data_IF_148689331560
#
_entry.id   IF_148689331560
#
_cell.length_a   1.000
_cell.length_b   1.000
_cell.length_c   1.000
_cell.angle_alpha   90.00
_cell.angle_beta   90.00
_cell.angle_gamma   90.00
#
_symmetry.space_group_name_H-M   'P 1'
#
loop_
_entity.id
_entity.type
_entity.pdbx_description
1 polymer ?
#
# COMPACT_ATOMS: atom_id res chain seq x y z
N UNK A 1 -16.84 -23.19 -8.66
CA UNK A 1 -15.62 -22.00 -8.93
C UNK A 1 -14.83 -22.79 -8.17
N UNK A 2 -14.65 -22.81 -6.75
CA UNK A 2 -13.50 -23.21 -5.62
C UNK A 2 -13.08 -24.39 -6.18
N UNK A 3 -13.82 -25.79 -6.89
CA UNK A 3 -13.52 -26.73 -7.31
C UNK A 3 -12.59 -26.69 -8.80
N UNK A 4 -13.14 -25.74 -9.41
CA UNK A 4 -12.30 -25.39 -10.85
C UNK A 4 -11.03 -24.77 -10.74
N UNK A 5 -10.60 -23.68 -9.74
CA UNK A 5 -9.39 -23.14 -9.42
C UNK A 5 -8.69 -24.06 -8.50
N UNK A 6 -8.83 -25.00 -7.60
CA UNK A 6 -7.98 -26.01 -7.20
C UNK A 6 -7.08 -25.89 -6.50
N UNK A 7 -7.00 -24.96 -5.97
CA UNK A 7 -5.69 -24.37 -5.10
C UNK A 7 -4.69 -23.36 -6.00
N UNK A 8 -4.48 -23.09 -7.33
CA UNK A 8 -3.82 -22.67 -8.34
C UNK A 8 -4.01 -20.62 -7.87
N UNK A 9 -3.14 -19.86 -8.19
CA UNK A 9 -2.94 -18.59 -7.97
C UNK A 9 -3.97 -18.51 -8.72
N UNK A 10 -4.75 -17.14 -8.26
CA UNK A 10 -5.60 -16.09 -9.09
C UNK A 10 -4.79 -15.27 -9.75
N UNK A 11 -5.27 -14.61 -10.94
CA UNK A 11 -4.39 -14.01 -11.59
C UNK A 11 -5.29 -12.40 -11.72
N UNK A 12 -5.29 -11.27 -11.91
CA UNK A 12 -6.35 -10.24 -11.99
C UNK A 12 -5.55 -9.35 -12.05
N UNK A 13 -6.28 -8.34 -12.46
CA UNK A 13 -6.09 -6.92 -12.98
C UNK A 13 -6.81 -5.58 -11.86
N UNK A 14 -5.97 -5.76 -10.94
CA UNK A 14 -6.45 -4.68 -9.29
C UNK A 14 -7.00 -5.93 -8.68
N UNK A 15 -6.52 -6.88 -8.11
CA UNK A 15 -7.14 -8.22 -7.60
C UNK A 15 -7.58 -8.03 -6.13
N UNK A 16 -7.56 -7.51 -5.94
CA UNK A 16 -8.32 -6.91 -4.25
C UNK A 16 -9.68 -6.09 -5.13
N UNK A 17 -10.36 -5.82 -5.91
CA UNK A 17 -11.61 -6.09 -6.50
C UNK A 17 -12.23 -7.10 -6.69
N UNK A 18 -11.34 -8.23 -7.29
CA UNK A 18 -11.79 -9.28 -7.77
C UNK A 18 -11.96 -10.49 -6.54
N UNK A 19 -10.98 -10.76 -5.83
CA UNK A 19 -10.87 -11.77 -4.63
C UNK A 19 -11.54 -10.98 -3.21
N UNK A 20 -12.55 -9.85 -3.49
CA UNK A 20 -13.03 -9.29 -2.43
C UNK A 20 -14.57 -9.89 -2.79
N UNK A 21 -15.21 -9.71 -3.91
CA UNK A 21 -16.44 -10.31 -4.49
C UNK A 21 -16.40 -12.10 -3.79
N UNK A 22 -15.33 -13.35 -4.33
CA UNK A 22 -15.06 -14.21 -4.13
C UNK A 22 -14.79 -14.43 -2.45
N UNK A 23 -13.96 -13.49 -1.87
CA UNK A 23 -13.92 -13.66 -0.35
C UNK A 23 -15.70 -13.48 0.26
N UNK A 24 -16.15 -12.53 -0.09
CA UNK A 24 -17.51 -12.05 0.57
C UNK A 24 -18.64 -13.25 0.12
N UNK A 25 -18.30 -14.24 -1.26
CA UNK A 25 -19.31 -15.50 -1.24
C UNK A 25 -18.62 -16.37 -0.29
N UNK A 26 -17.97 -16.56 -0.47
CA UNK A 26 -17.03 -17.27 0.61
C UNK A 26 -17.58 -17.41 2.01
N UNK A 27 -17.38 -16.09 2.69
CA UNK A 27 -18.20 -16.01 3.97
C UNK A 27 -19.69 -16.09 4.03
N UNK A 28 -20.51 -15.42 2.68
CA UNK A 28 -22.01 -16.19 2.99
C UNK A 28 -22.32 -17.47 3.05
N UNK A 29 -21.20 -18.17 2.33
CA UNK A 29 -21.87 -19.65 2.39
C UNK A 29 -20.91 -20.65 3.18
N UNK A 30 -20.24 -20.13 4.34
CA UNK A 30 -19.60 -20.57 5.21
C UNK A 30 -18.45 -21.14 4.82
N UNK A 31 -17.91 -21.13 3.31
CA UNK A 31 -16.65 -21.70 3.00
C UNK A 31 -15.39 -21.16 2.93
N UNK A 32 -14.31 -21.51 3.54
CA UNK A 32 -12.87 -21.47 3.99
C UNK A 32 -12.18 -20.58 2.51
N UNK A 33 -11.73 -19.04 2.73
CA UNK A 33 -11.03 -18.40 1.65
C UNK A 33 -9.24 -18.53 2.06
N UNK A 34 -8.89 -19.21 1.07
CA UNK A 34 -7.65 -19.97 1.13
C UNK A 34 -6.65 -19.50 -0.25
N UNK A 35 -6.91 -18.45 -0.95
CA UNK A 35 -6.70 -18.57 -2.12
C UNK A 35 -5.96 -17.54 -2.22
N UNK A 36 -4.39 -17.28 -2.77
CA UNK A 36 -3.42 -16.20 -3.58
C UNK A 36 -3.98 -15.79 -4.76
N UNK A 37 -3.67 -14.16 -4.64
CA UNK A 37 -3.62 -14.13 -5.64
C UNK A 37 -2.50 -13.12 -6.52
N UNK A 38 -2.13 -12.97 -7.68
CA UNK A 38 -1.17 -12.26 -8.35
C UNK A 38 -1.97 -10.80 -9.10
N UNK A 39 -1.19 -10.05 -8.68
CA UNK A 39 -2.04 -8.47 -9.25
C UNK A 39 -1.02 -8.14 -10.48
N UNK A 40 -1.44 -8.28 -11.58
CA UNK A 40 -0.98 -7.65 -12.86
C UNK A 40 -0.91 -6.34 -12.74
N UNK A 41 -1.80 -5.18 -12.14
CA UNK A 41 -1.88 -3.88 -11.82
C UNK A 41 -0.26 -3.44 -11.16
N UNK A 42 -0.31 -4.36 -10.05
CA UNK A 42 0.94 -3.82 -9.12
C UNK A 42 2.46 -4.06 -9.93
N UNK A 43 2.53 -5.36 -10.49
CA UNK A 43 3.50 -5.78 -11.30
C UNK A 43 3.88 -5.08 -12.40
N UNK A 44 2.88 -4.50 -13.29
CA UNK A 44 3.09 -3.31 -14.11
C UNK A 44 3.38 -2.36 -13.72
N UNK A 45 2.89 -1.55 -12.60
CA UNK A 45 3.44 -0.54 -11.88
C UNK A 45 4.86 -0.10 -11.61
N UNK A 46 5.48 -1.47 -11.43
CA UNK A 46 6.49 -2.06 -11.00
C UNK A 46 7.55 -2.36 -12.11
N UNK A 47 7.44 -3.07 -13.18
CA UNK A 47 8.02 -3.43 -14.19
C UNK A 47 7.80 -2.58 -15.87
N UNK A 48 6.69 -1.39 -15.86
CA UNK A 48 6.76 -0.64 -16.53
C UNK A 48 6.63 0.93 -16.37
N UNK A 49 8.10 1.20 -15.65
CA UNK A 49 8.07 3.00 -15.07
C UNK A 49 7.79 4.00 -16.14
N UNK A 50 7.60 3.71 -17.28
CA UNK A 50 7.59 4.81 -18.29
C UNK A 50 6.10 5.16 -18.50
N UNK A 51 4.68 4.18 -17.92
CA UNK A 51 3.73 4.34 -17.77
C UNK A 51 2.91 5.24 -17.14
N UNK A 52 2.37 5.79 -17.30
CA UNK A 52 1.60 7.09 -16.22
C UNK A 52 -0.26 6.48 -15.79
N UNK A 53 -0.35 5.21 -16.41
CA UNK A 53 -1.70 5.06 -16.70
C UNK A 53 -1.22 3.29 -16.86
N UNK A 54 -2.60 2.52 -15.60
CA UNK A 54 -2.16 1.12 -15.58
C UNK A 54 -3.65 0.53 -16.36
N UNK A 55 -4.13 1.35 -16.79
CA UNK A 55 -5.91 0.46 -17.07
C UNK A 55 -5.13 -1.01 -18.42
N UNK A 56 -6.10 -2.11 -18.20
CA UNK A 56 -5.75 -3.07 -18.90
C UNK A 56 -5.11 -2.71 -20.01
N UNK A 57 -6.25 -1.80 -21.01
CA UNK A 57 -6.07 -1.48 -22.19
C UNK A 57 -4.55 -1.18 -22.50
N UNK A 58 -3.99 -0.02 -21.58
CA UNK A 58 -2.80 0.21 -21.74
C UNK A 58 -1.80 -0.39 -21.49
N UNK A 59 -1.99 -1.17 -20.21
CA UNK A 59 -0.87 -1.99 -20.17
C UNK A 59 -0.72 -3.19 -21.59
N UNK A 60 -1.68 -3.74 -21.99
CA UNK A 60 -1.69 -4.90 -22.89
C UNK A 60 -0.94 -4.13 -24.29
N UNK A 61 -1.45 -2.46 -24.52
CA UNK A 61 -0.47 -2.17 -25.67
C UNK A 61 1.16 -1.91 -25.09
N UNK A 62 1.35 -1.46 -24.02
CA UNK A 62 2.48 -1.05 -23.81
C UNK A 62 3.46 -2.79 -23.64
N UNK A 63 2.76 -3.71 -23.88
CA UNK A 63 3.80 -5.14 -23.90
C UNK A 63 3.34 -5.66 -25.39
N UNK A 64 2.63 -4.71 -26.05
CA UNK A 64 2.31 -5.64 -27.29
C UNK A 64 1.68 -6.60 -27.85
N UNK A 65 0.76 -6.67 -27.01
CA UNK A 65 -0.12 -8.01 -26.98
C UNK A 65 -1.45 -7.55 -27.67
N UNK A 66 -2.02 -8.71 -28.79
CA UNK A 66 -3.06 -8.48 -29.46
C UNK A 66 -4.14 -8.02 -28.70
N UNK A 67 -5.05 -7.02 -29.57
CA UNK A 67 -6.19 -5.95 -29.49
C UNK A 67 -7.47 -6.57 -28.39
N UNK A 68 -8.13 -6.54 -28.25
CA UNK A 68 -8.73 -7.29 -27.77
C UNK A 68 -10.18 -6.65 -27.14
N UNK A 69 -11.86 -7.15 -27.06
CA UNK A 69 -12.72 -6.44 -26.83
C UNK A 69 -13.12 -6.03 -25.56
N UNK A 70 -13.04 -5.05 -25.07
CA UNK A 70 -12.97 -4.51 -23.32
C UNK A 70 -14.68 -4.08 -22.88
N UNK A 71 -14.47 -4.45 -21.73
CA UNK A 71 -15.68 -5.22 -21.26
C UNK A 71 -16.56 -6.63 -21.71
N UNK A 72 -15.99 -7.49 -21.89
CA UNK A 72 -16.04 -8.87 -22.09
C UNK A 72 -14.91 -9.56 -21.20
N UNK A 73 -15.64 -9.65 -20.11
CA UNK A 73 -15.02 -10.39 -18.91
C UNK A 73 -14.17 -11.89 -19.37
N UNK A 74 -14.65 -12.71 -20.81
CA UNK A 74 -13.41 -13.71 -20.80
C UNK A 74 -12.79 -12.94 -21.72
N UNK A 75 -12.65 -11.94 -22.23
CA UNK A 75 -11.59 -11.21 -23.49
C UNK A 75 -10.89 -10.34 -22.43
N UNK A 76 -10.87 -10.18 -21.25
CA UNK A 76 -10.43 -9.41 -20.29
C UNK A 76 -9.63 -10.36 -19.35
N UNK A 77 -10.26 -11.28 -18.90
CA UNK A 77 -9.36 -12.31 -18.13
C UNK A 77 -8.57 -12.67 -19.38
N UNK A 78 -8.25 -13.34 -19.95
CA UNK A 78 -7.56 -13.59 -21.48
C UNK A 78 -6.49 -12.88 -21.44
N UNK A 79 -6.48 -11.50 -21.83
CA UNK A 79 -5.38 -10.61 -21.70
C UNK A 79 -4.34 -9.84 -20.14
N UNK A 80 -5.58 -10.58 -19.23
CA UNK A 80 -5.13 -10.39 -17.82
C UNK A 80 -3.70 -11.64 -17.85
N UNK A 81 -4.28 -12.58 -18.33
CA UNK A 81 -3.19 -13.79 -18.22
C UNK A 81 -2.05 -13.66 -19.49
N UNK A 82 -2.68 -12.94 -20.38
CA UNK A 82 -1.18 -12.99 -21.28
C UNK A 82 -0.18 -11.40 -20.67
N UNK A 83 -0.94 -10.70 -20.55
CA UNK A 83 -0.11 -9.67 -19.36
C UNK A 83 0.50 -10.43 -18.67
N UNK A 84 -0.05 -11.47 -17.74
CA UNK A 84 0.84 -12.06 -16.23
C UNK A 84 2.17 -12.76 -17.09
N UNK A 85 1.80 -13.31 -18.34
CA UNK A 85 2.95 -14.23 -18.94
C UNK A 85 4.07 -13.63 -19.65
N UNK A 86 3.41 -11.96 -19.62
CA UNK A 86 4.72 -11.38 -20.88
C UNK A 86 5.41 -10.46 -19.69
N UNK A 87 4.79 -10.17 -18.65
CA UNK A 87 5.60 -9.35 -16.79
C UNK A 87 6.66 -10.57 -16.58
N UNK A 88 6.34 -11.90 -16.37
CA UNK A 88 6.80 -12.88 -15.66
C UNK A 88 8.00 -13.35 -16.56
N UNK A 89 7.74 -13.43 -17.93
CA UNK A 89 8.96 -13.84 -18.97
C UNK A 89 10.18 -12.08 -18.62
N UNK A 90 9.32 -11.06 -18.53
CA UNK A 90 10.53 -9.63 -17.90
C UNK A 90 10.85 -9.70 -16.94
N UNK A 91 10.14 -9.86 -15.95
CA UNK A 91 10.89 -10.04 -14.37
C UNK A 91 11.66 -11.56 -14.44
N UNK A 92 11.61 -12.26 -15.43
CA UNK A 92 12.58 -13.57 -15.52
C UNK A 92 13.95 -13.02 -16.19
N UNK A 93 13.88 -11.85 -16.91
CA UNK A 93 14.91 -11.18 -17.90
C UNK A 93 15.64 -10.04 -17.21
N UNK A 94 14.87 -9.31 -16.50
CA UNK A 94 15.66 -8.48 -15.81
C UNK A 94 15.59 -8.42 -14.17
N UNK A 95 15.06 -9.40 -13.72
CA UNK A 95 14.94 -9.45 -12.24
C UNK A 95 15.40 -10.32 -11.77
N UNK A 96 15.88 -11.79 -12.16
CA UNK A 96 16.12 -13.10 -12.25
C UNK A 96 15.14 -14.14 -11.01
N UNK A 97 13.56 -13.41 -11.68
CA UNK A 97 12.51 -14.15 -11.08
C UNK A 97 11.80 -15.03 -12.08
N UNK A 98 11.85 -16.51 -11.34
CA UNK A 98 11.51 -17.76 -12.33
C UNK A 98 10.07 -18.49 -11.62
N UNK A 99 9.97 -17.83 -10.75
CA UNK A 99 8.49 -18.32 -9.59
C UNK A 99 7.41 -17.01 -9.40
N UNK A 100 6.08 -17.72 -8.88
CA UNK A 100 5.20 -16.29 -8.45
C UNK A 100 5.58 -16.44 -6.81
N UNK A 101 6.40 -17.90 -6.36
CA UNK A 101 6.73 -17.82 -4.85
C UNK A 101 8.01 -16.60 -4.69
N UNK A 102 8.46 -16.41 -5.98
CA UNK A 102 9.87 -14.93 -5.66
C UNK A 102 9.95 -13.89 -5.99
N UNK A 103 8.48 -13.61 -6.72
CA UNK A 103 8.20 -12.28 -6.56
C UNK A 103 8.09 -11.68 -5.78
N UNK A 104 7.25 -11.62 -4.42
CA UNK A 104 7.29 -10.90 -3.21
C UNK A 104 8.75 -10.73 -2.71
N UNK A 105 9.48 -11.89 -2.34
CA UNK A 105 10.86 -11.84 -1.81
C UNK A 105 11.95 -10.96 -2.66
N UNK A 106 11.72 -11.10 -3.65
CA UNK A 106 13.02 -11.23 -4.47
C UNK A 106 12.21 -9.23 -5.29
N UNK A 107 11.17 -9.03 -4.84
CA UNK A 107 10.69 -7.39 -4.93
C UNK A 107 11.22 -6.89 -4.07
N UNK A 108 10.76 -7.11 -2.50
CA UNK A 108 11.01 -6.65 -1.22
C UNK A 108 12.57 -6.31 -1.07
N UNK A 109 13.54 -7.38 -1.87
CA UNK A 109 14.80 -7.22 -1.87
C UNK A 109 15.25 -6.09 -2.73
N UNK A 110 14.70 -6.10 -3.94
CA UNK A 110 15.29 -4.85 -4.70
C UNK A 110 14.83 -3.71 -4.48
N UNK A 111 13.35 -3.54 -3.81
CA UNK A 111 13.44 -1.96 -3.42
C UNK A 111 13.71 -1.58 -2.51
N UNK A 112 14.68 -2.27 -1.11
CA UNK A 112 15.39 -1.73 -0.02
C UNK A 112 16.98 -1.80 -0.54
N UNK A 113 17.33 -2.40 -2.30
CA UNK A 113 18.21 -1.89 -2.37
C UNK A 113 18.27 -0.60 -3.16
N UNK A 114 16.88 0.09 -3.25
CA UNK A 114 16.63 1.46 -4.14
C UNK A 114 16.46 0.99 -5.98
N UNK A 115 16.41 -0.28 -6.21
CA UNK A 115 16.27 -0.42 -7.48
C UNK A 115 14.71 -0.40 -8.25
N UNK A 116 13.67 -0.80 -7.19
CA UNK A 116 12.13 -0.63 -7.83
C UNK A 116 12.09 0.43 -6.62
N UNK A 117 11.17 1.33 -6.87
CA UNK A 117 10.54 2.58 -6.59
C UNK A 117 9.18 2.31 -6.14
N UNK A 118 8.93 2.36 -4.46
CA UNK A 118 7.95 2.50 -4.14
C UNK A 118 7.24 3.61 -4.41
N UNK A 119 5.74 3.24 -5.21
CA UNK A 119 4.90 4.67 -6.13
C UNK A 119 3.77 4.96 -5.11
N UNK A 120 3.42 4.05 -4.17
CA UNK A 120 2.65 4.11 -3.32
C UNK A 120 2.38 5.61 -2.35
N UNK A 121 1.95 6.32 -2.47
CA UNK A 121 1.54 7.51 -1.41
C UNK A 121 1.58 7.00 0.44
N UNK A 122 2.37 7.59 1.30
CA UNK A 122 2.08 7.17 2.54
C UNK A 122 1.51 8.04 3.52
N UNK A 123 0.85 8.27 4.16
CA UNK A 123 0.07 9.02 5.03
C UNK A 123 1.30 9.46 5.85
N UNK A 124 1.24 10.89 6.50
CA UNK A 124 2.11 11.25 7.10
C UNK A 124 1.24 12.54 7.61
N UNK A 125 1.75 13.06 9.10
CA UNK A 125 1.28 14.26 9.93
C UNK A 125 2.06 15.11 10.11
N UNK A 126 1.96 16.52 9.45
CA UNK A 126 2.40 17.37 9.83
C UNK A 126 1.55 18.55 10.00
N UNK A 127 2.77 19.32 11.47
CA UNK A 127 2.37 20.49 12.25
C UNK A 127 2.80 21.33 12.22
N UNK A 128 2.15 22.35 12.18
CA UNK A 128 3.10 23.26 12.04
C UNK A 128 3.25 24.40 14.07
N UNK A 129 5.04 24.07 14.00
CA UNK A 129 5.65 24.73 15.48
C UNK A 129 5.18 26.21 15.48
N UNK A 130 6.08 26.98 14.19
CA UNK A 130 5.50 28.35 14.23
C UNK A 130 5.45 28.94 13.35
N UNK A 131 5.46 30.10 12.64
CA UNK A 131 5.19 30.99 11.83
C UNK A 131 5.82 30.59 10.26
N UNK A 132 7.45 29.99 10.59
CA UNK A 132 8.17 29.90 9.52
C UNK A 132 7.53 28.47 8.77
N UNK A 133 7.60 27.34 9.95
CA UNK A 133 6.71 25.85 9.81
C UNK A 133 5.22 26.12 9.49
N UNK A 134 4.08 27.16 9.63
CA UNK A 134 2.97 27.88 9.15
C UNK A 134 3.34 27.80 7.75
N UNK A 135 4.26 29.11 7.10
CA UNK A 135 4.38 28.93 5.89
C UNK A 135 4.71 27.79 4.77
N UNK A 136 6.20 26.59 5.28
CA UNK A 136 6.35 25.75 5.21
C UNK A 136 5.30 24.59 4.64
N UNK A 137 4.35 24.67 5.36
CA UNK A 137 2.80 23.94 5.54
C UNK A 137 2.68 24.00 4.14
N UNK A 138 1.87 25.35 3.85
CA UNK A 138 1.42 26.14 3.13
C UNK A 138 2.40 25.54 1.35
N UNK A 139 3.52 25.97 1.57
CA UNK A 139 4.46 25.73 0.09
C UNK A 139 4.26 24.15 0.55
N UNK A 140 4.40 23.53 0.77
CA UNK A 140 4.03 21.61 0.62
C UNK A 140 2.65 21.10 0.28
N UNK A 141 1.67 22.01 0.42
CA UNK A 141 0.40 21.93 0.39
C UNK A 141 0.19 22.11 -0.40
N UNK A 142 0.33 23.29 -1.43
CA UNK A 142 0.14 23.98 -2.58
C UNK A 142 0.75 23.00 -3.50
N UNK A 143 2.54 22.70 -3.93
CA UNK A 143 2.82 21.92 -3.88
C UNK A 143 2.10 20.90 -4.12
N UNK A 144 2.02 19.96 -3.55
CA UNK A 144 1.32 18.66 -3.50
C UNK A 144 0.12 18.69 -4.55
N UNK A 145 -0.86 19.58 -4.39
CA UNK A 145 -1.53 19.57 -4.94
C UNK A 145 -1.17 20.42 -6.74
N UNK A 146 -0.32 21.31 -7.03
CA UNK A 146 -0.31 22.08 -8.43
C UNK A 146 0.84 21.10 -9.31
N UNK A 147 2.27 20.67 -8.49
CA UNK A 147 3.24 19.95 -9.00
C UNK A 147 2.96 18.44 -8.73
N UNK A 148 2.55 18.21 -7.93
CA UNK A 148 3.03 16.48 -7.58
C UNK A 148 1.79 16.02 -6.82
N UNK A 149 0.23 16.34 -7.59
CA UNK A 149 -0.83 15.33 -7.76
C UNK A 149 -0.60 14.08 -8.48
N UNK A 150 -1.51 13.62 -8.08
CA UNK A 150 -1.63 12.24 -8.46
C UNK A 150 -2.32 11.37 -8.23
N UNK A 151 -4.10 11.33 -8.51
CA UNK A 151 -4.82 11.11 -7.44
C UNK A 151 -5.35 11.88 -6.39
N UNK A 152 -4.09 12.16 -6.06
CA UNK A 152 -3.99 12.56 -4.23
C UNK A 152 -2.82 13.17 -4.10
N UNK A 153 -3.27 14.40 -3.28
CA UNK A 153 -1.80 15.54 -3.36
C UNK A 153 -0.44 14.16 -2.46
N UNK A 154 1.00 14.52 -3.16
CA UNK A 154 1.69 13.87 -3.11
C UNK A 154 2.79 14.80 -2.17
N UNK A 155 3.73 14.75 -1.42
CA UNK A 155 4.72 15.58 -1.22
C UNK A 155 6.03 15.09 -1.07
N UNK A 156 7.35 14.73 -2.02
CA UNK A 156 8.34 14.02 -2.30
C UNK A 156 9.18 14.15 -1.16
N UNK A 157 9.69 13.06 -0.14
CA UNK A 157 10.42 13.73 0.83
C UNK A 157 11.45 14.11 1.06
N UNK A 158 11.97 14.68 0.09
CA UNK A 158 13.18 15.46 -0.69
C UNK A 158 12.43 17.15 -0.14
N UNK A 159 11.15 17.24 -0.53
CA UNK A 159 10.79 18.69 -0.66
C UNK A 159 10.64 18.87 1.11
N UNK A 160 9.81 17.51 1.79
CA UNK A 160 9.59 17.51 2.92
C UNK A 160 10.58 18.03 3.65
N UNK A 161 11.94 17.71 3.16
CA UNK A 161 13.38 17.89 3.62
C UNK A 161 14.03 18.86 4.08
N UNK A 162 13.55 19.78 2.73
CA UNK A 162 14.41 20.87 2.05
C UNK A 162 12.79 22.39 3.08
N UNK A 163 11.70 21.85 3.41
CA UNK A 163 10.41 22.86 4.39
C UNK A 163 10.71 22.30 5.72
N UNK A 164 11.56 21.35 6.38
CA UNK A 164 10.99 21.17 7.34
C UNK A 164 11.42 21.64 8.39
N UNK A 165 12.20 23.01 8.75
CA UNK A 165 12.05 23.82 9.38
C UNK A 165 10.63 24.54 9.90
N UNK A 166 10.34 24.18 11.33
CA UNK A 166 9.34 24.84 11.96
C UNK A 166 8.37 23.75 11.89
N UNK A 167 8.24 22.58 11.29
CA UNK A 167 7.63 21.85 11.63
C UNK A 167 8.11 20.30 12.11
N UNK A 168 6.62 19.79 12.72
CA UNK A 168 6.73 18.45 13.43
C UNK A 168 6.15 17.36 12.70
N UNK A 169 6.87 16.26 12.63
CA UNK A 169 6.54 15.38 11.63
C UNK A 169 5.37 14.12 12.13
N UNK A 170 4.76 13.30 12.47
CA UNK A 170 4.11 12.14 12.85
C UNK A 170 4.34 11.10 12.08
N UNK A 171 4.07 9.85 12.56
CA UNK A 171 4.45 8.57 11.18
C UNK A 171 3.14 8.22 10.75
N UNK A 172 1.64 9.36 11.12
CA UNK A 172 0.14 8.99 11.26
C UNK A 172 -0.40 7.50 11.19
N UNK A 173 -1.44 6.86 10.71
CA UNK A 173 -1.99 5.86 10.69
C UNK A 173 -1.39 4.11 10.40
N UNK A 174 -2.02 3.51 10.30
CA UNK A 174 -1.79 2.38 9.67
C UNK A 174 -1.24 2.49 8.05
N UNK A 175 -1.50 3.51 7.14
CA UNK A 175 -1.21 3.82 6.04
C UNK A 175 -0.16 4.60 5.92
N UNK A 176 0.45 5.04 7.23
CA UNK A 176 1.94 5.46 7.42
C UNK A 176 2.94 4.55 7.24
N UNK A 177 4.16 5.45 6.55
CA UNK A 177 5.23 4.34 5.73
C UNK A 177 5.66 3.27 7.10
N UNK A 178 6.14 3.72 8.25
CA UNK A 178 6.22 3.14 9.54
C UNK A 178 5.75 2.07 9.75
N UNK A 179 4.04 2.18 10.04
CA UNK A 179 3.52 0.76 10.22
C UNK A 179 3.15 0.07 9.24
N UNK A 180 3.09 0.47 7.68
CA UNK A 180 3.37 -0.54 6.48
C UNK A 180 4.13 -1.27 6.32
N UNK A 181 5.66 -0.54 7.03
CA UNK A 181 6.94 -1.28 7.18
C UNK A 181 6.61 -2.33 7.85
N UNK A 182 6.11 -2.27 8.93
CA UNK A 182 5.68 -3.19 10.48
C UNK A 182 5.40 -4.31 9.87
N UNK A 183 4.02 -3.77 8.61
CA UNK A 183 3.20 -5.15 8.39
C UNK A 183 3.72 -6.12 6.86
N UNK A 184 4.80 -5.25 6.45
CA UNK A 184 6.02 -5.64 5.20
C UNK A 184 6.97 -6.99 5.94
N UNK A 185 7.06 -7.03 7.43
CA UNK A 185 7.97 -7.17 8.36
C UNK A 185 9.37 -6.91 7.93
N UNK A 186 9.73 -6.22 8.10
CA UNK A 186 10.82 -5.34 7.70
C UNK A 186 11.91 -5.62 8.85
N UNK A 187 13.22 -5.56 8.52
CA UNK A 187 14.03 -5.71 9.29
C UNK A 187 13.87 -5.02 10.53
N UNK A 188 14.82 -5.24 11.58
CA UNK A 188 14.88 -4.18 12.72
C UNK A 188 15.39 -2.81 12.69
N UNK A 189 16.52 -3.05 11.35
CA UNK A 189 17.19 -1.60 11.41
C UNK A 189 16.49 -0.72 10.43
N UNK A 190 15.90 -1.90 9.79
CA UNK A 190 14.82 -0.89 8.71
C UNK A 190 13.77 0.43 8.90
N UNK A 191 13.10 -0.39 9.99
CA UNK A 191 12.09 -0.13 11.02
C UNK A 191 12.59 1.30 12.00
N UNK A 192 14.15 1.23 12.41
CA UNK A 192 14.59 2.36 13.40
C UNK A 192 14.47 3.59 12.41
N UNK A 193 15.24 3.21 11.15
CA UNK A 193 15.74 4.16 9.87
C UNK A 193 14.72 4.65 9.81
N UNK A 194 13.47 4.21 9.77
CA UNK A 194 12.03 4.77 9.02
C UNK A 194 11.50 5.51 10.07
N UNK A 195 11.68 5.14 11.63
CA UNK A 195 10.86 5.79 12.84
C UNK A 195 12.14 6.84 12.76
N UNK A 196 12.85 7.03 12.45
CA UNK A 196 14.24 8.43 12.76
C UNK A 196 13.73 9.27 11.82
N UNK A 197 13.39 8.99 10.66
CA UNK A 197 12.88 10.26 10.04
C UNK A 197 11.63 11.42 10.67
N UNK A 198 10.79 10.88 11.65
CA UNK A 198 9.64 11.11 12.41
C UNK A 198 10.28 11.72 13.81
N UNK A 199 9.34 13.47 14.22
CA UNK A 199 9.59 13.40 15.11
C UNK A 199 8.92 13.19 16.08
N UNK A 200 7.47 12.50 16.14
CA UNK A 200 7.17 11.43 17.18
C UNK A 200 6.28 10.01 16.29
N UNK A 201 5.99 9.40 16.65
CA UNK A 201 5.29 7.89 16.75
C UNK A 201 4.04 8.28 17.26
N UNK A 202 2.89 7.65 16.12
CA UNK A 202 1.28 7.65 16.81
C UNK A 202 1.14 5.92 16.90
N UNK A 203 0.56 5.49 17.44
CA UNK A 203 -0.62 4.24 18.10
C UNK A 203 -2.13 4.73 18.06
N UNK A 204 -2.79 3.92 17.64
CA UNK A 204 -4.14 4.13 17.24
C UNK A 204 -5.05 2.77 17.33
N UNK A 205 -6.20 3.06 18.40
CA UNK A 205 -7.00 2.20 18.88
C UNK A 205 -7.14 0.75 18.14
N UNK A 206 -6.92 -0.05 18.49
CA UNK A 206 -7.46 -1.46 17.60
C UNK A 206 -8.60 -1.63 16.87
N UNK A 207 -9.69 -0.97 17.24
CA UNK A 207 -11.14 -0.78 16.68
C UNK A 207 -10.95 -0.25 14.98
N UNK A 208 -9.70 0.79 15.33
CA UNK A 208 -9.27 0.89 13.74
C UNK A 208 -9.22 0.59 12.96
N UNK A 209 -8.46 -0.33 13.40
CA UNK A 209 -7.62 -1.61 12.94
C UNK A 209 -8.02 -2.94 12.84
N UNK A 210 -9.20 -3.39 13.23
CA UNK A 210 -10.29 -4.46 13.05
C UNK A 210 -10.53 -5.15 11.80
N UNK A 211 -10.48 -4.12 10.46
CA UNK A 211 -10.61 -4.66 9.01
C UNK A 211 -9.29 -4.96 8.60
N UNK A 212 -8.30 -4.80 9.23
CA UNK A 212 -7.36 -6.25 8.76
C UNK A 212 -7.49 -7.65 9.28
N UNK A 213 -8.31 -7.73 10.50
CA UNK A 213 -8.84 -9.00 10.44
C UNK A 213 -9.81 -9.82 9.52
N UNK A 214 -10.71 -8.79 9.12
CA UNK A 214 -12.01 -9.02 7.88
C UNK A 214 -11.04 -9.39 6.63
N UNK A 215 -9.82 -8.89 6.40
CA UNK A 215 -9.12 -8.46 5.08
C UNK A 215 -8.20 -9.86 5.24
N UNK A 216 -7.85 -10.40 6.36
CA UNK A 216 -6.51 -10.98 6.54
C UNK A 216 -5.12 -11.22 6.69
N UNK A 217 -5.48 -9.57 7.04
CA UNK A 217 -3.98 -8.91 6.85
C UNK A 217 -3.09 -9.29 8.42
N UNK A 218 -3.73 -9.06 9.64
CA UNK A 218 -3.63 -9.69 10.55
C UNK A 218 -4.17 -11.32 11.04
N UNK A 219 -4.18 -11.68 11.51
CA UNK A 219 -4.56 -13.33 11.88
C UNK A 219 -5.65 -13.37 12.86
N UNK A 220 -5.27 -12.26 14.07
CA UNK A 220 -5.75 -11.92 15.19
C UNK A 220 -6.08 -10.92 16.30
N UNK A 221 -6.51 -10.73 17.30
CA UNK A 221 -6.59 -8.99 17.83
C UNK A 221 -4.80 -8.92 18.41
N UNK A 222 -4.31 -10.03 18.81
CA UNK A 222 -2.93 -10.15 19.66
C UNK A 222 -2.16 -9.68 18.53
N UNK A 223 -2.51 -10.01 17.39
CA UNK A 223 -1.40 -9.56 16.29
C UNK A 223 -1.24 -8.06 15.85
N UNK A 224 -2.42 -7.63 16.25
CA UNK A 224 -2.99 -6.18 16.01
C UNK A 224 -1.90 -5.53 17.69
N UNK A 225 -2.46 -5.95 18.60
CA UNK A 225 -1.72 -4.97 19.47
C UNK A 225 0.07 -5.21 19.38
N UNK A 226 0.20 -6.15 18.70
CA UNK A 226 1.78 -6.47 18.69
C UNK A 226 2.41 -5.58 17.77
N UNK A 227 1.92 -5.29 16.84
CA UNK A 227 2.27 -4.13 15.68
C UNK A 227 2.07 -2.71 16.93
N UNK A 228 1.31 -2.25 17.74
CA UNK A 228 1.16 -1.02 18.17
C UNK A 228 2.52 -1.03 19.37
N UNK A 229 2.68 -2.03 19.93
CA UNK A 229 3.49 -2.82 20.75
C UNK A 229 5.20 -2.62 19.62
N UNK A 230 5.02 -2.53 18.68
CA UNK A 230 6.29 -2.75 18.23
C UNK A 230 6.80 -1.05 17.74
N UNK A 231 5.61 -0.03 17.40
CA UNK A 231 5.69 0.75 17.41
C UNK A 231 6.37 1.91 18.98
N UNK A 232 5.52 0.92 19.87
CA UNK A 232 6.31 1.76 21.02
C UNK A 232 7.50 1.79 21.50
N UNK A 233 8.16 0.25 21.39
CA UNK A 233 9.62 -0.19 21.40
C UNK A 233 10.50 0.30 20.44
N UNK A 234 9.74 0.99 18.77
CA UNK A 234 10.39 1.52 18.68
C UNK A 234 10.70 3.04 19.03
N UNK A 235 9.69 3.58 19.82
CA UNK A 235 9.82 5.32 20.24
C UNK A 235 10.58 5.28 21.80
N UNK A 236 10.76 3.82 22.37
CA UNK A 236 11.82 4.40 23.71
C UNK A 236 12.97 3.92 23.19
N UNK A 237 12.95 2.86 22.33
CA UNK A 237 14.68 2.67 21.90
C UNK A 237 14.95 3.75 21.03
N UNK A 238 14.44 4.66 20.00
CA UNK A 238 14.82 5.73 19.59
C UNK A 238 14.65 7.17 20.74
N UNK A 239 14.04 7.36 21.48
CA UNK A 239 13.89 8.53 22.50
C UNK A 239 12.55 8.95 21.76
N UNK A 240 11.84 8.76 21.14
CA UNK A 240 10.87 9.41 21.08
C UNK A 240 9.40 9.37 21.42
N UNK A 241 8.75 10.38 21.40
CA UNK A 241 7.72 10.57 21.98
C UNK A 241 6.72 9.56 20.87
N UNK A 242 5.54 8.93 22.17
CA UNK A 242 4.63 7.75 21.41
C UNK A 242 3.55 8.65 21.65
N UNK A 243 2.46 9.03 20.78
CA UNK A 243 1.14 9.57 21.56
C UNK A 243 0.07 8.69 20.47
N UNK A 244 -0.94 8.40 21.36
CA UNK A 244 -2.33 7.77 20.94
C UNK A 244 -3.10 8.92 20.07
N UNK A 245 -3.55 8.35 19.06
CA UNK A 245 -4.32 9.06 18.31
C UNK A 245 -5.51 8.35 17.87
N UNK A 246 -7.23 8.83 17.63
CA UNK A 246 -7.76 8.33 17.02
C UNK A 246 -8.48 8.31 16.21
N UNK A 247 -7.44 9.16 15.19
CA UNK A 247 -7.73 8.86 13.40
C UNK A 247 -9.08 9.15 13.64
N UNK A 248 -9.58 10.39 13.77
CA UNK A 248 -11.55 10.55 14.10
C UNK A 248 -11.73 10.77 12.50
N UNK A 249 -12.83 10.51 12.01
CA UNK A 249 -13.33 11.08 10.80
C UNK A 249 -14.51 11.61 10.73
N UNK A 250 -14.85 12.04 11.88
CA UNK A 250 -16.20 12.55 11.77
C UNK A 250 -16.61 12.73 13.46
N UNK A 251 -17.58 13.93 13.68
CA UNK A 251 -17.43 14.59 14.79
C UNK A 251 -18.38 13.35 15.70
N UNK A 252 -19.60 13.48 15.57
CA UNK A 252 -21.02 12.89 16.22
C UNK A 252 -20.55 11.06 15.94
N UNK A 253 -20.71 10.05 16.78
CA UNK A 253 -21.52 8.46 16.10
C UNK A 253 -21.73 8.49 14.81
N UNK A 254 -23.49 9.43 15.03
CA UNK A 254 -24.22 9.14 14.01
C UNK A 254 -23.73 10.06 12.03
N UNK A 255 -22.86 10.29 12.41
CA UNK A 255 -22.20 11.09 10.67
C UNK A 255 -21.52 9.93 10.09
N UNK A 256 -21.34 8.61 10.79
CA UNK A 256 -20.85 7.51 10.33
C UNK A 256 -21.46 7.79 9.08
N UNK A 257 -22.21 7.74 9.27
CA UNK A 257 -23.51 7.62 7.52
C UNK A 257 -23.12 8.20 6.50
N UNK A 258 -22.63 9.28 6.94
CA UNK A 258 -22.06 10.26 5.61
C UNK A 258 -20.82 9.54 5.06
N UNK A 259 -20.00 8.66 5.58
CA UNK A 259 -19.15 8.55 4.99
C UNK A 259 -18.95 7.00 4.19
N UNK A 260 -20.27 6.52 4.16
CA UNK A 260 -20.46 5.08 3.73
C UNK A 260 -21.06 5.90 1.91
N UNK A 261 -21.30 6.73 1.63
CA UNK A 261 -21.88 7.51 0.58
C UNK A 261 -20.12 7.98 -0.41
#
# INVERSE_FOLDING_TARGET
>A
FLEFIGGRVLVAHNSDFDTGFIRAACARQGLPYTYTAADTLILSQNMLPQLNKFKLDIVSNALSLPDFNHHRAADDAVTCGLIMDRLMKRMEEELDIHTLQEINPKMTALRAKGRITDRHARHIIILAKNQVGLRNLYHLISDSNLKYFKRVPRIPKSELLELREGLIIGSACEAGELFQAILDGKSEDELKRIASFYDYLEIQPLANNMFMLAKGIAKDIEQLKEYNRTVVRLGEELGKMVVATGDVHFLNPEDEIFRHI
#
